data_IF_898768223019
#
_entry.id   IF_898768223019
#
_cell.length_a   1.000
_cell.length_b   1.000
_cell.length_c   1.000
_cell.angle_alpha   90.00
_cell.angle_beta   90.00
_cell.angle_gamma   90.00
#
_symmetry.space_group_name_H-M   'P 1'
#
loop_
_entity.id
_entity.type
_entity.pdbx_description
1 polymer ?
#
# COMPACT_ATOMS: atom_id res chain seq x y z
N UNK A 1 14.80 -14.62 -7.28
CA UNK A 1 13.55 -15.82 -7.25
C UNK A 1 12.54 -15.41 -8.72
N UNK A 2 11.34 -16.08 -8.68
CA UNK A 2 10.03 -14.84 -9.46
C UNK A 2 9.77 -14.28 -8.64
N UNK A 3 9.10 -13.13 -8.76
CA UNK A 3 8.61 -11.94 -8.03
C UNK A 3 8.99 -11.47 -6.55
N UNK A 4 10.43 -12.11 -6.50
CA UNK A 4 11.29 -11.60 -5.49
C UNK A 4 11.52 -9.66 -5.44
N UNK A 5 11.68 -9.21 -4.75
CA UNK A 5 11.53 -8.31 -4.24
C UNK A 5 12.86 -7.64 -4.59
N UNK A 6 13.58 -6.23 -5.20
CA UNK A 6 14.81 -6.20 -4.94
C UNK A 6 15.67 -5.84 -3.58
N UNK A 7 15.16 -5.46 -3.14
CA UNK A 7 15.89 -5.09 -1.34
C UNK A 7 16.07 -6.84 -0.69
N UNK A 8 15.11 -7.74 -0.80
CA UNK A 8 15.08 -8.77 -0.75
C UNK A 8 16.53 -9.57 -1.12
N UNK A 9 16.37 -9.54 -2.40
CA UNK A 9 17.76 -9.67 -3.39
C UNK A 9 18.89 -9.01 -2.95
N UNK A 10 18.86 -8.12 -2.54
CA UNK A 10 20.03 -7.29 -2.45
C UNK A 10 20.55 -7.42 -0.66
N UNK A 11 19.54 -7.99 0.35
CA UNK A 11 19.55 -8.61 1.21
C UNK A 11 20.17 -10.01 1.10
N UNK A 12 19.67 -10.55 0.58
CA UNK A 12 20.15 -11.97 0.25
C UNK A 12 21.57 -12.42 0.28
N UNK A 13 21.34 -11.44 -0.79
CA UNK A 13 23.16 -11.14 -2.15
C UNK A 13 24.27 -10.93 -0.99
N UNK A 14 23.78 -9.92 0.02
CA UNK A 14 24.74 -9.72 1.08
C UNK A 14 25.10 -10.44 1.61
N UNK A 15 23.77 -11.27 2.85
CA UNK A 15 24.33 -12.39 3.13
C UNK A 15 25.26 -13.73 2.95
N UNK A 16 24.86 -13.96 1.70
CA UNK A 16 25.32 -15.48 0.95
C UNK A 16 26.82 -14.55 0.53
N UNK A 17 27.54 -13.73 0.88
CA UNK A 17 28.78 -13.16 0.85
C UNK A 17 29.59 -12.54 1.84
N UNK A 18 28.38 -13.02 3.04
CA UNK A 18 29.32 -12.81 4.19
C UNK A 18 29.19 -11.73 5.13
N UNK A 19 28.31 -10.58 4.16
CA UNK A 19 28.73 -9.17 4.52
C UNK A 19 26.91 -8.49 4.93
N UNK A 20 27.00 -6.81 5.67
CA UNK A 20 26.11 -6.29 5.73
C UNK A 20 25.05 -6.02 4.07
N UNK A 21 24.50 -5.83 4.12
CA UNK A 21 23.26 -4.96 3.10
C UNK A 21 24.18 -3.76 2.80
N UNK A 22 24.48 -2.67 3.96
CA UNK A 22 25.38 -1.59 3.74
C UNK A 22 26.54 -1.89 2.63
N UNK A 23 27.18 -2.78 3.07
CA UNK A 23 29.08 -2.75 2.78
C UNK A 23 28.25 -3.58 1.23
N UNK A 24 27.66 -4.23 0.93
CA UNK A 24 27.39 -4.73 -0.92
C UNK A 24 26.90 -3.47 -1.01
N UNK A 25 26.37 -2.71 -0.87
CA UNK A 25 25.54 -1.28 -1.91
C UNK A 25 26.34 -0.52 -2.00
N UNK A 26 27.49 -0.14 -1.15
CA UNK A 26 28.15 0.48 -0.90
C UNK A 26 29.51 0.72 -1.98
N UNK A 27 29.93 -0.88 -2.00
CA UNK A 27 30.88 -1.48 -3.07
C UNK A 27 30.44 -1.00 -4.37
N UNK A 28 28.57 -1.39 -4.38
CA UNK A 28 28.34 -1.24 -5.92
C UNK A 28 28.21 -0.10 -6.49
N UNK A 29 27.88 1.05 -5.28
CA UNK A 29 27.46 2.53 -5.50
C UNK A 29 28.00 2.98 -4.63
N UNK A 30 29.25 3.47 -4.49
CA UNK A 30 30.22 4.61 -3.58
C UNK A 30 29.36 5.78 -3.42
N UNK A 31 29.61 6.13 -1.93
CA UNK A 31 28.34 6.92 -1.81
C UNK A 31 27.10 7.23 -1.86
N UNK A 32 26.77 6.20 -1.89
CA UNK A 32 24.96 5.93 -2.02
C UNK A 32 24.88 6.12 -0.70
N UNK A 33 23.70 6.49 -0.58
CA UNK A 33 22.49 6.31 0.59
C UNK A 33 21.81 5.51 0.85
N UNK A 34 21.79 4.18 -0.06
CA UNK A 34 20.41 3.02 -0.46
C UNK A 34 19.64 3.07 0.38
N UNK A 35 20.10 2.60 1.58
CA UNK A 35 19.37 2.03 2.52
C UNK A 35 18.55 3.51 3.31
N UNK A 36 18.56 4.79 3.22
CA UNK A 36 18.11 5.55 3.87
C UNK A 36 16.86 6.27 2.92
N UNK A 37 16.76 5.64 1.44
CA UNK A 37 15.63 5.49 1.03
C UNK A 37 14.96 4.62 0.81
N UNK A 38 13.59 4.20 -0.24
CA UNK A 38 13.61 2.98 -0.54
C UNK A 38 14.43 2.50 -1.92
N UNK A 39 14.51 1.75 -1.67
CA UNK A 39 15.70 0.76 -2.35
C UNK A 39 14.63 0.07 -3.55
N UNK A 40 13.58 0.08 -3.65
CA UNK A 40 13.10 -0.81 -4.85
C UNK A 40 12.25 -0.17 -5.36
N UNK A 41 12.31 1.54 -5.36
CA UNK A 41 12.23 2.53 -6.46
C UNK A 41 13.38 2.58 -7.16
N UNK A 42 13.45 2.98 -8.48
CA UNK A 42 14.37 3.49 -9.49
C UNK A 42 15.24 4.77 -8.87
N UNK A 43 16.35 4.64 -8.87
CA UNK A 43 17.20 5.82 -8.40
C UNK A 43 18.20 5.89 -9.42
N UNK A 44 18.26 7.23 -9.68
CA UNK A 44 19.35 7.87 -10.74
C UNK A 44 20.66 6.98 -10.43
N UNK A 45 20.98 6.90 -8.99
CA UNK A 45 22.84 6.87 -8.49
C UNK A 45 22.47 5.36 -8.61
N UNK A 46 21.55 4.38 -8.94
CA UNK A 46 21.64 2.96 -8.84
C UNK A 46 21.47 2.60 -10.30
N UNK A 47 22.82 2.84 -10.57
CA UNK A 47 23.12 2.01 -12.18
C UNK A 47 23.11 0.71 -11.69
N UNK A 48 22.24 0.10 -12.48
CA UNK A 48 22.34 -1.61 -12.43
C UNK A 48 22.84 -2.50 -13.10
N UNK A 49 23.67 -1.91 -14.90
CA UNK A 49 24.77 -2.18 -15.40
C UNK A 49 26.10 -2.75 -14.40
N UNK A 50 26.16 -2.33 -13.50
CA UNK A 50 27.24 -2.20 -12.64
C UNK A 50 26.74 -3.44 -11.60
N UNK A 51 25.44 -3.74 -11.43
CA UNK A 51 25.27 -5.25 -10.65
C UNK A 51 25.37 -6.22 -11.37
N UNK A 52 24.20 -5.79 -12.76
CA UNK A 52 24.70 -6.89 -14.17
C UNK A 52 25.85 -7.40 -14.17
N UNK A 53 27.12 -6.79 -14.37
CA UNK A 53 28.30 -7.50 -14.15
C UNK A 53 28.58 -8.12 -13.36
N UNK A 54 28.46 -8.02 -12.32
CA UNK A 54 28.86 -8.73 -11.16
C UNK A 54 27.90 -9.61 -10.41
N UNK A 55 26.71 -10.07 -10.79
CA UNK A 55 25.76 -10.80 -10.36
C UNK A 55 25.33 -12.09 -11.98
N UNK A 56 25.49 -11.53 -12.75
CA UNK A 56 25.12 -12.57 -14.01
C UNK A 56 23.69 -12.20 -14.39
N UNK A 57 22.68 -11.31 -13.38
CA UNK A 57 21.66 -11.04 -13.85
C UNK A 57 21.84 -9.93 -14.31
N UNK A 58 20.66 -9.93 -15.85
CA UNK A 58 20.77 -8.60 -16.79
C UNK A 58 19.74 -7.45 -15.73
N UNK A 59 20.14 -5.82 -16.09
CA UNK A 59 19.71 -4.79 -16.20
C UNK A 59 18.38 -4.78 -15.64
N UNK A 60 17.66 -5.49 -17.16
CA UNK A 60 16.51 -6.09 -17.48
C UNK A 60 15.97 -6.03 -15.89
N UNK A 61 16.35 -7.79 -16.22
CA UNK A 61 15.79 -8.56 -14.33
C UNK A 61 16.24 -7.90 -13.28
N UNK A 62 16.97 -7.10 -13.19
CA UNK A 62 17.06 -6.17 -11.85
C UNK A 62 16.04 -5.16 -11.81
N UNK A 63 16.12 -4.81 -12.98
CA UNK A 63 14.57 -3.26 -12.90
C UNK A 63 13.25 -4.26 -12.30
N UNK A 64 13.09 -5.29 -12.71
CA UNK A 64 12.04 -6.13 -13.08
C UNK A 64 11.19 -6.55 -11.63
N UNK A 65 12.65 -6.49 -10.57
CA UNK A 65 12.36 -6.57 -9.69
C UNK A 65 12.35 -5.41 -8.60
N UNK A 66 12.45 -4.42 -8.91
CA UNK A 66 11.92 -3.28 -8.67
C UNK A 66 10.49 -2.99 -8.60
N UNK A 67 10.17 -1.84 -7.87
CA UNK A 67 8.63 -1.10 -8.24
C UNK A 67 8.60 -0.64 -9.02
N UNK A 68 9.66 -0.10 -10.53
CA UNK A 68 9.41 0.86 -11.30
C UNK A 68 8.56 0.02 -12.59
N UNK A 69 8.28 -1.16 -12.31
CA UNK A 69 7.48 -1.21 -13.97
C UNK A 69 5.88 -1.48 -13.48
N UNK A 70 5.30 -1.58 -12.19
CA UNK A 70 4.17 -1.30 -11.73
C UNK A 70 4.16 0.47 -11.00
N UNK A 71 4.79 1.30 -10.99
CA UNK A 71 5.04 2.11 -10.86
C UNK A 71 4.52 2.82 -11.72
N UNK A 72 5.06 2.56 -13.49
CA UNK A 72 4.64 2.67 -14.57
C UNK A 72 3.59 2.94 -15.00
N UNK A 73 2.75 1.69 -14.85
CA UNK A 73 1.32 0.75 -15.03
C UNK A 73 0.49 1.69 -14.49
N UNK A 74 1.21 2.24 -13.05
CA UNK A 74 0.44 2.90 -12.52
C UNK A 74 -0.19 4.77 -12.46
N UNK A 75 1.23 4.84 -12.56
CA UNK A 75 1.37 6.58 -12.91
C UNK A 75 2.07 6.82 -14.06
N UNK A 76 1.48 6.60 -15.36
CA UNK A 76 1.86 6.81 -16.52
C UNK A 76 3.06 8.11 -16.56
N UNK A 77 2.07 9.00 -15.76
CA UNK A 77 2.77 10.47 -16.12
C UNK A 77 4.02 11.10 -15.02
N UNK A 78 5.52 11.42 -15.78
CA UNK A 78 6.30 11.23 -14.88
C UNK A 78 6.70 12.38 -13.36
N UNK A 79 5.72 13.23 -13.36
CA UNK A 79 5.48 14.01 -12.47
C UNK A 79 5.28 13.44 -10.86
N UNK A 80 4.50 11.95 -11.33
CA UNK A 80 3.76 11.95 -9.83
C UNK A 80 5.03 10.66 -9.60
N UNK A 81 5.78 10.25 -10.41
CA UNK A 81 6.59 8.94 -10.05
C UNK A 81 8.32 9.99 -8.92
N UNK A 82 7.98 10.88 -8.99
CA UNK A 82 9.23 11.75 -8.14
C UNK A 82 8.40 11.81 -6.87
N UNK A 83 7.09 12.06 -6.42
CA UNK A 83 6.12 12.34 -5.11
C UNK A 83 6.91 11.09 -4.38
N UNK A 84 7.15 11.82 -3.11
CA UNK A 84 7.25 11.07 -1.73
C UNK A 84 6.05 10.25 -1.60
N UNK A 85 4.64 10.21 -1.91
CA UNK A 85 3.74 9.50 -1.44
C UNK A 85 3.65 9.47 -2.73
N UNK A 86 3.07 7.53 -3.21
CA UNK A 86 2.78 7.07 -4.53
C UNK A 86 1.49 6.34 -4.38
N UNK A 87 -0.10 6.87 -4.59
CA UNK A 87 -0.85 5.92 -4.60
C UNK A 87 -0.55 4.15 -4.87
N UNK A 88 -0.79 3.41 -4.61
CA UNK A 88 -1.00 1.97 -4.60
C UNK A 88 0.25 1.68 -4.10
N UNK A 89 0.83 2.20 -3.40
CA UNK A 89 2.39 1.74 -2.95
C UNK A 89 2.47 2.03 -1.74
N UNK A 90 3.09 0.79 -1.25
CA UNK A 90 3.43 1.44 0.68
C UNK A 90 4.52 1.70 0.62
N UNK A 91 4.22 2.64 1.81
CA UNK A 91 5.55 3.38 1.93
C UNK A 91 6.44 3.16 3.37
N UNK A 92 7.52 3.22 2.93
CA UNK A 92 8.43 2.76 3.85
C UNK A 92 8.41 3.04 5.00
N UNK A 93 8.84 4.71 4.61
CA UNK A 93 8.85 5.94 5.42
C UNK A 93 10.36 5.58 6.15
N UNK A 94 11.26 5.88 5.40
CA UNK A 94 12.81 5.49 5.93
C UNK A 94 13.29 6.80 6.38
N UNK A 95 14.15 6.50 7.51
CA UNK A 95 14.74 7.41 7.87
C UNK A 95 16.14 6.85 8.53
N UNK A 96 17.62 7.37 7.95
CA UNK A 96 18.87 6.84 8.13
C UNK A 96 18.70 5.33 7.56
N UNK A 97 18.88 3.79 7.85
CA UNK A 97 19.18 2.70 7.94
C UNK A 97 17.66 2.19 8.20
N UNK A 98 16.91 2.77 8.71
CA UNK A 98 15.60 1.93 9.44
C UNK A 98 14.33 2.53 8.56
N UNK A 99 12.91 1.98 8.43
CA UNK A 99 11.80 2.22 8.01
C UNK A 99 11.16 1.58 9.50
N UNK A 100 9.75 2.11 8.78
CA UNK A 100 8.95 2.25 9.91
C UNK A 100 7.19 1.39 9.76
N UNK A 101 7.48 0.80 8.19
CA UNK A 101 6.51 -0.09 7.69
C UNK A 101 6.58 -0.27 6.25
N UNK A 102 5.76 -0.96 5.52
CA UNK A 102 5.60 -0.87 4.06
C UNK A 102 6.40 -2.21 3.76
N UNK A 103 7.23 -3.31 4.02
CA UNK A 103 7.28 -4.82 4.22
C UNK A 103 5.80 -4.97 4.62
N UNK A 104 5.96 -6.19 4.01
CA UNK A 104 4.92 -7.71 4.62
C UNK A 104 5.27 -8.65 3.82
N UNK A 105 4.41 -9.40 4.82
CA UNK A 105 5.02 -11.29 3.97
C UNK A 105 3.85 -11.86 5.01
N UNK A 106 3.74 -13.35 4.12
CA UNK A 106 2.99 -14.31 4.09
C UNK A 106 4.05 -14.88 5.27
N UNK A 107 3.19 -15.40 6.02
CA UNK A 107 3.83 -16.74 7.17
C UNK A 107 4.38 -17.72 6.86
N UNK A 108 3.55 -18.23 6.11
CA UNK A 108 3.70 -19.53 5.50
C UNK A 108 4.54 -19.55 4.23
N UNK A 109 4.72 -17.88 3.27
CA UNK A 109 5.45 -18.39 2.03
C UNK A 109 7.08 -18.16 3.34
N UNK A 110 7.18 -17.14 3.76
CA UNK A 110 8.12 -16.79 4.33
C UNK A 110 9.59 -17.94 5.27
N UNK A 111 8.78 -19.09 6.05
CA UNK A 111 8.79 -20.23 6.25
C UNK A 111 9.73 -21.23 5.38
N UNK A 112 8.70 -21.10 4.03
CA UNK A 112 9.22 -21.77 2.97
C UNK A 112 10.39 -21.86 2.06
N UNK A 113 11.12 -23.22 1.94
CA UNK A 113 11.91 -22.85 1.12
C UNK A 113 12.98 -21.73 1.84
N UNK A 114 13.26 -20.82 0.38
CA UNK A 114 14.51 -19.93 0.58
C UNK A 114 13.63 -18.38 0.97
N UNK A 115 13.92 -17.86 2.04
CA UNK A 115 12.96 -17.19 2.93
C UNK A 115 13.69 -15.86 2.25
N UNK A 116 12.37 -15.19 1.10
CA UNK A 116 12.43 -13.85 -0.10
C UNK A 116 11.24 -13.22 0.82
N UNK A 117 11.43 -11.62 0.26
CA UNK A 117 10.09 -10.99 0.28
C UNK A 117 9.58 -10.62 -1.34
N UNK A 118 8.52 -10.37 -1.34
CA UNK A 118 8.02 -10.58 -2.77
C UNK A 118 7.40 -8.68 -2.84
N UNK A 119 7.71 -8.62 -4.51
CA UNK A 119 7.32 -7.39 -4.85
C UNK A 119 5.96 -7.28 -4.85
N UNK A 120 4.94 -8.15 -5.31
CA UNK A 120 4.11 -7.99 -5.20
C UNK A 120 2.98 -7.52 -3.54
N UNK A 121 3.61 -7.85 -2.21
CA UNK A 121 3.36 -7.52 -1.22
C UNK A 121 4.14 -6.13 -1.13
N UNK A 122 4.13 -5.41 -1.80
CA UNK A 122 4.57 -3.98 -1.94
C UNK A 122 3.19 -3.29 -2.21
N UNK A 123 2.68 -3.55 -2.99
CA UNK A 123 1.66 -3.08 -3.82
C UNK A 123 0.32 -2.74 -2.70
N UNK A 124 -0.15 -2.04 -2.43
CA UNK A 124 -1.13 -1.55 -1.50
C UNK A 124 -2.77 -2.34 -1.35
N UNK A 125 -3.15 -2.98 -2.87
CA UNK A 125 -4.31 -3.67 -3.14
C UNK A 125 -3.92 -4.90 -2.78
N UNK A 126 -2.32 -5.25 -2.41
CA UNK A 126 -2.57 -7.14 -1.92
C UNK A 126 -2.94 -6.56 0.38
N UNK A 127 -3.79 -7.41 0.05
CA UNK A 127 -3.65 -7.64 1.72
C UNK A 127 -3.82 -9.35 2.11
N UNK A 128 -3.56 -10.12 1.26
CA UNK A 128 -3.61 -11.32 1.48
C UNK A 128 -2.62 -12.41 0.75
N UNK A 129 -1.93 -13.09 1.18
CA UNK A 129 -1.52 -13.70 0.07
C UNK A 129 -2.59 -15.28 -0.51
N UNK A 130 -1.75 -14.70 -1.96
CA UNK A 130 -2.78 -15.56 -2.89
C UNK A 130 -2.73 -17.06 -2.79
N UNK A 131 -1.42 -17.73 -2.60
CA UNK A 131 -1.07 -18.84 -2.45
C UNK A 131 -1.67 -19.74 -1.02
N UNK A 132 -2.01 -19.12 -0.26
CA UNK A 132 -1.81 -19.87 1.60
C UNK A 132 -3.10 -19.03 1.77
N UNK A 133 -4.20 -17.84 1.19
CA UNK A 133 -5.38 -17.50 1.31
C UNK A 133 -5.15 -16.89 3.15
N UNK A 134 -4.54 -16.22 3.38
CA UNK A 134 -4.47 -15.51 4.60
C UNK A 134 -3.49 -14.16 4.37
N UNK A 135 -4.04 -13.25 5.86
CA UNK A 135 -3.89 -11.91 5.78
C UNK A 135 -2.14 -12.12 5.98
N UNK A 136 -1.69 -11.00 5.21
CA UNK A 136 -0.38 -10.59 5.65
C UNK A 136 0.47 -10.40 6.54
N UNK A 137 1.32 -10.19 6.97
CA UNK A 137 1.89 -9.61 8.28
C UNK A 137 2.84 -8.26 8.24
N UNK A 138 2.67 -7.18 8.28
CA UNK A 138 3.46 -6.09 8.27
C UNK A 138 4.73 -5.68 9.45
N UNK A 139 4.48 -6.61 10.60
CA UNK A 139 4.93 -6.16 11.51
C UNK A 139 5.36 -7.86 12.03
N UNK A 140 6.27 -8.05 13.31
CA UNK A 140 6.93 -8.69 14.20
C UNK A 140 5.53 -8.92 15.26
N UNK A 141 4.83 -10.46 15.05
CA UNK A 141 3.91 -10.53 16.10
C UNK A 141 4.27 -10.34 17.59
N UNK A 142 5.73 -10.26 18.21
CA UNK A 142 6.20 -10.59 19.51
C UNK A 142 6.52 -9.41 19.96
N UNK A 143 7.42 -8.53 18.86
CA UNK A 143 7.74 -7.15 19.56
C UNK A 143 7.14 -5.88 19.11
N UNK A 144 6.22 -6.35 17.92
CA UNK A 144 5.72 -4.95 17.01
C UNK A 144 6.60 -4.46 16.04
N UNK A 145 7.80 -4.42 15.81
CA UNK A 145 8.58 -4.01 14.89
C UNK A 145 8.19 -3.98 13.52
N UNK A 146 8.56 -3.07 12.80
CA UNK A 146 8.33 -3.29 11.07
C UNK A 146 9.26 -4.57 10.67
N UNK A 147 8.61 -5.32 9.49
CA UNK A 147 9.90 -5.91 8.83
C UNK A 147 11.10 -5.13 7.94
N UNK A 148 12.30 -5.13 8.81
CA UNK A 148 13.51 -4.47 8.28
C UNK A 148 14.18 -5.55 7.73
N UNK A 149 14.43 -6.72 6.80
CA UNK A 149 15.60 -7.88 6.54
C UNK A 149 16.93 -6.74 6.16
N UNK A 150 17.21 -5.54 6.16
CA UNK A 150 18.49 -4.59 5.80
C UNK A 150 18.94 -4.87 6.85
N UNK A 151 18.35 -4.82 8.24
CA UNK A 151 18.84 -4.66 9.66
C UNK A 151 19.23 -5.99 10.34
N UNK A 152 19.12 -6.95 9.79
CA UNK A 152 19.40 -8.50 10.03
C UNK A 152 20.97 -8.42 10.28
N UNK A 153 21.60 -9.44 11.06
CA UNK A 153 22.70 -9.85 11.05
C UNK A 153 23.00 -10.43 9.87
N UNK A 154 24.26 -10.98 9.58
CA UNK A 154 24.72 -11.92 8.26
C UNK A 154 24.25 -12.79 8.25
N UNK A 155 24.24 -13.39 9.59
CA UNK A 155 24.38 -15.10 9.21
C UNK A 155 22.63 -15.50 10.07
N UNK A 156 21.94 -14.34 10.20
CA UNK A 156 20.29 -14.65 10.35
C UNK A 156 19.91 -14.58 9.05
N UNK A 157 18.85 -15.61 8.90
CA UNK A 157 17.40 -15.77 7.49
C UNK A 157 16.38 -14.27 8.07
N UNK A 158 16.03 -14.24 6.41
CA UNK A 158 14.96 -13.39 6.53
C UNK A 158 13.98 -13.58 7.21
N UNK A 159 14.03 -14.91 7.32
CA UNK A 159 12.23 -15.39 8.34
C UNK A 159 12.14 -15.06 9.48
N UNK A 160 13.39 -14.12 10.05
CA UNK A 160 13.27 -14.08 11.68
C UNK A 160 13.27 -12.48 11.68
N UNK A 161 12.83 -11.57 12.55
CA UNK A 161 12.53 -10.74 13.31
C UNK A 161 14.00 -10.09 13.33
N UNK A 162 14.28 -8.67 12.66
CA UNK A 162 15.60 -8.20 13.09
C UNK A 162 15.69 -7.66 14.22
N UNK A 163 14.35 -7.37 15.04
CA UNK A 163 14.62 -6.85 16.36
C UNK A 163 14.84 -7.98 17.62
N UNK A 164 13.84 -8.70 17.47
CA UNK A 164 13.77 -9.69 18.67
C UNK A 164 14.03 -11.15 18.39
N UNK A 165 14.66 -11.33 17.15
CA UNK A 165 14.96 -12.68 16.62
C UNK A 165 13.59 -13.49 16.39
N UNK A 166 12.70 -13.39 16.82
CA UNK A 166 12.08 -14.65 16.60
C UNK A 166 11.60 -14.90 15.41
N UNK A 167 10.97 -16.29 15.14
CA UNK A 167 10.65 -16.26 13.74
C UNK A 167 8.74 -15.58 13.02
N UNK A 168 9.20 -15.11 11.89
CA UNK A 168 8.01 -14.42 10.98
C UNK A 168 6.73 -15.47 10.80
N UNK A 169 7.22 -16.63 10.77
CA UNK A 169 6.18 -17.98 10.64
C UNK A 169 5.03 -18.41 11.41
N UNK A 170 5.63 -17.29 12.96
CA UNK A 170 4.77 -17.67 13.90
C UNK A 170 3.26 -17.39 14.39
N UNK A 171 3.60 -15.90 13.11
CA UNK A 171 2.23 -15.01 13.35
C UNK A 171 0.74 -16.31 13.14
N UNK A 172 -0.44 -16.00 13.64
CA UNK A 172 -1.59 -16.38 13.71
C UNK A 172 -2.20 -16.44 12.40
N UNK A 173 -3.07 -17.18 12.34
CA UNK A 173 -3.09 -17.58 10.76
C UNK A 173 -4.39 -16.83 10.64
N UNK A 174 -4.80 -15.46 9.79
CA UNK A 174 -5.66 -14.75 10.21
C UNK A 174 -6.35 -14.93 8.36
N UNK A 175 -7.60 -15.18 8.36
CA UNK A 175 -8.28 -15.56 6.85
C UNK A 175 -8.29 -13.94 6.09
N UNK A 176 -8.23 -14.09 4.37
CA UNK A 176 -8.51 -12.24 4.71
C UNK A 176 -10.29 -12.41 4.18
N UNK A 177 -10.13 -11.09 3.93
CA UNK A 177 -11.58 -10.54 3.65
C UNK A 177 -11.65 -11.06 1.94
N UNK A 178 -12.99 -11.96 1.65
CA UNK A 178 -12.92 -12.65 0.66
C UNK A 178 -13.26 -11.32 -0.28
N UNK A 179 -14.02 -10.26 -0.44
CA UNK A 179 -14.37 -9.05 -1.91
C UNK A 179 -12.74 -8.57 -1.54
N UNK A 180 -12.22 -8.78 -1.13
CA UNK A 180 -10.86 -7.97 -1.04
C UNK A 180 -9.95 -8.55 -1.77
N UNK A 181 -9.95 -10.34 -1.23
CA UNK A 181 -9.23 -10.90 -2.25
C UNK A 181 -9.73 -11.22 -4.06
N UNK A 182 -10.89 -10.96 -4.07
CA UNK A 182 -11.38 -10.70 -5.29
C UNK A 182 -10.95 -9.34 -6.06
N UNK A 183 -11.08 -8.22 -5.05
CA UNK A 183 -10.75 -7.26 -5.69
C UNK A 183 -8.80 -7.31 -6.22
N UNK A 184 -8.59 -7.85 -5.38
CA UNK A 184 -6.71 -7.88 -5.36
C UNK A 184 -6.84 -9.11 -6.84
N UNK A 185 -6.92 -9.80 -6.65
CA UNK A 185 -6.91 -11.08 -7.93
C UNK A 185 -7.56 -10.12 -9.21
N UNK A 186 -8.61 -9.50 -9.27
CA UNK A 186 -8.89 -8.79 -10.41
C UNK A 186 -7.75 -7.70 -10.48
N UNK A 187 -7.59 -6.71 -9.80
CA UNK A 187 -6.38 -5.71 -9.76
C UNK A 187 -5.27 -6.29 -10.48
N UNK A 188 -4.58 -7.58 -10.20
CA UNK A 188 -3.17 -8.24 -11.20
C UNK A 188 -3.58 -8.77 -12.15
N UNK A 189 -4.79 -9.12 -12.79
CA UNK A 189 -5.23 -9.17 -13.79
C UNK A 189 -5.74 -8.29 -15.02
N UNK A 190 -5.84 -7.28 -14.49
CA UNK A 190 -6.52 -6.03 -15.04
C UNK A 190 -5.24 -5.29 -15.16
N UNK A 191 -3.80 -5.70 -14.78
CA UNK A 191 -2.48 -5.13 -15.22
C UNK A 191 -2.13 -5.34 -15.95
N UNK A 192 -2.79 -6.81 -16.66
CA UNK A 192 -1.87 -7.35 -18.02
C UNK A 192 -3.47 -7.20 -18.98
N UNK A 193 -4.28 -6.83 -18.97
CA UNK A 193 -5.56 -6.95 -20.06
C UNK A 193 -6.31 -5.01 -19.50
N UNK A 194 -7.71 -5.00 -20.57
CA UNK A 194 -8.60 -4.04 -20.56
C UNK A 194 -9.48 -3.91 -19.37
N UNK A 195 -9.48 -3.52 -18.02
CA UNK A 195 -10.53 -3.93 -17.20
C UNK A 195 -11.67 -3.00 -17.47
N UNK A 196 -12.80 -3.30 -17.07
CA UNK A 196 -13.85 -2.55 -17.86
C UNK A 196 -14.92 -1.81 -15.92
N UNK A 197 -15.63 -0.42 -16.26
CA UNK A 197 -15.96 -0.51 -15.08
C UNK A 197 -18.15 -0.35 -15.69
N UNK A 198 -18.80 -1.11 -14.79
CA UNK A 198 -19.79 -1.60 -16.39
C UNK A 198 -19.50 -1.56 -17.88
N UNK A 199 -19.73 -0.70 -18.60
CA UNK A 199 -19.19 -1.02 -19.75
C UNK A 199 -18.69 -0.60 -20.50
N UNK A 200 -18.23 0.35 -19.65
CA UNK A 200 -16.72 1.47 -20.52
C UNK A 200 -15.05 0.68 -20.15
N UNK A 201 -14.95 0.50 -20.96
CA UNK A 201 -13.31 -0.02 -20.89
C UNK A 201 -12.54 1.11 -20.66
N UNK A 202 -11.97 0.51 -20.19
CA UNK A 202 -10.43 1.55 -19.05
C UNK A 202 -8.87 1.42 -19.09
N UNK A 203 -8.18 2.01 -19.38
CA UNK A 203 -6.72 1.27 -18.93
C UNK A 203 -6.57 1.15 -17.41
N UNK A 204 -5.71 0.91 -17.28
CA UNK A 204 -4.96 -0.02 -15.55
C UNK A 204 -5.23 1.09 -14.84
N UNK A 205 -4.16 2.05 -14.90
CA UNK A 205 -4.13 3.44 -14.10
C UNK A 205 -5.72 3.86 -14.18
N UNK A 206 -6.51 4.34 -15.13
CA UNK A 206 -7.83 5.44 -14.88
C UNK A 206 -8.88 4.00 -13.95
N UNK A 207 -9.12 2.52 -14.22
CA UNK A 207 -9.16 1.48 -13.02
C UNK A 207 -9.07 1.92 -11.56
N UNK A 208 -7.69 1.43 -11.50
CA UNK A 208 -6.75 2.22 -10.13
C UNK A 208 -7.44 3.62 -9.78
N UNK A 209 -7.46 4.37 -10.45
CA UNK A 209 -7.79 5.86 -10.00
C UNK A 209 -9.16 5.57 -9.46
N UNK A 210 -9.90 5.14 -10.32
CA UNK A 210 -11.68 5.24 -9.40
C UNK A 210 -11.59 4.57 -8.22
N UNK A 211 -10.75 3.23 -8.47
CA UNK A 211 -10.91 2.25 -6.78
C UNK A 211 -10.65 3.36 -5.58
N UNK A 212 -9.14 4.37 -5.97
CA UNK A 212 -8.87 4.73 -4.87
C UNK A 212 -9.47 6.19 -4.45
N UNK A 213 -10.25 6.20 -5.18
CA UNK A 213 -11.68 7.43 -5.08
C UNK A 213 -12.46 6.51 -4.22
N UNK A 214 -13.12 5.49 -4.78
CA UNK A 214 -14.04 4.48 -3.78
C UNK A 214 -13.91 4.39 -2.67
N UNK A 215 -12.46 4.01 -2.41
CA UNK A 215 -11.68 4.04 -1.16
C UNK A 215 -11.56 5.41 -0.73
N UNK A 216 -11.43 6.33 -0.79
CA UNK A 216 -10.97 7.44 -0.36
C UNK A 216 -12.59 7.73 0.49
N UNK A 217 -13.59 7.48 -0.33
CA UNK A 217 -14.80 7.91 0.20
C UNK A 217 -15.40 7.23 1.13
N UNK A 218 -14.59 5.64 1.45
CA UNK A 218 -15.01 4.73 2.40
C UNK A 218 -14.30 5.04 3.61
N UNK A 219 -13.14 5.85 3.87
CA UNK A 219 -12.37 6.61 4.43
C UNK A 219 -13.14 7.77 5.08
N UNK A 220 -13.53 8.31 4.60
CA UNK A 220 -14.65 9.54 4.79
C UNK A 220 -15.61 9.09 5.59
N UNK A 221 -16.39 8.22 4.97
CA UNK A 221 -17.71 7.71 5.69
C UNK A 221 -17.71 6.90 7.14
N UNK A 222 -16.10 6.46 6.95
CA UNK A 222 -15.26 5.94 8.58
C UNK A 222 -15.04 6.90 9.27
N UNK A 223 -14.49 8.14 8.90
CA UNK A 223 -14.11 9.16 9.60
C UNK A 223 -15.51 10.23 9.68
N UNK A 224 -16.44 10.71 9.37
CA UNK A 224 -17.45 11.49 9.21
C UNK A 224 -18.90 10.94 8.44
N UNK A 225 -19.31 9.88 9.21
CA UNK A 225 -20.94 9.28 8.74
C UNK A 225 -21.25 10.17 8.54
N UNK A 226 -22.32 10.50 7.52
CA UNK A 226 -23.84 11.44 7.55
C UNK A 226 -24.97 10.40 7.02
N UNK A 227 -25.83 10.72 6.88
CA UNK A 227 -27.31 10.60 6.64
C UNK A 227 -27.28 9.75 5.19
N UNK A 228 -26.74 10.93 4.43
CA UNK A 228 -26.47 10.43 2.58
C UNK A 228 -25.21 9.55 2.60
N UNK A 229 -24.38 9.48 3.51
CA UNK A 229 -23.37 8.16 3.34
C UNK A 229 -24.17 7.00 3.71
N UNK A 230 -24.60 7.16 4.76
CA UNK A 230 -24.97 6.01 4.88
C UNK A 230 -26.39 5.08 3.74
N UNK A 231 -27.05 6.27 3.55
CA UNK A 231 -28.57 5.63 2.41
C UNK A 231 -27.72 5.24 1.14
N UNK A 232 -26.23 6.13 0.87
CA UNK A 232 -25.48 5.12 -0.05
C UNK A 232 -24.74 4.08 0.06
N UNK A 233 -23.94 4.02 1.36
CA UNK A 233 -23.36 3.10 1.27
C UNK A 233 -24.78 1.47 1.73
N UNK A 234 -25.91 1.23 1.89
CA UNK A 234 -27.03 0.72 2.13
C UNK A 234 -27.75 0.35 1.07
N UNK A 235 -27.69 1.69 -0.08
CA UNK A 235 -28.20 1.43 -1.43
C UNK A 235 -27.56 0.62 -2.35
N UNK A 236 -25.73 0.64 -2.12
CA UNK A 236 -24.78 -0.13 -2.96
C UNK A 236 -24.87 -1.69 -1.88
N UNK A 237 -25.30 -1.55 -0.90
CA UNK A 237 -24.82 -3.03 -0.10
C UNK A 237 -23.45 -3.00 0.42
N UNK A 238 -23.36 -2.01 0.74
CA UNK A 238 -21.67 -1.74 1.78
C UNK A 238 -22.16 -2.38 3.10
N UNK A 239 -21.13 -2.93 3.57
CA UNK A 239 -20.93 -3.43 4.60
C UNK A 239 -20.41 -3.13 5.89
N UNK A 240 -20.84 -1.69 6.46
CA UNK A 240 -20.11 -0.53 7.12
C UNK A 240 -19.37 -1.53 8.42
N UNK A 241 -19.72 -2.67 8.63
CA UNK A 241 -19.35 -2.99 9.90
C UNK A 241 -17.72 -3.94 9.69
N UNK A 242 -17.43 -3.86 8.17
CA UNK A 242 -16.37 -4.61 7.78
C UNK A 242 -15.63 -3.43 7.47
N UNK A 243 -15.53 -1.79 7.91
CA UNK A 243 -14.90 -0.75 7.73
C UNK A 243 -13.94 -0.43 8.81
N UNK A 244 -13.02 -0.32 9.04
CA UNK A 244 -11.67 -0.02 10.24
C UNK A 244 -11.29 1.48 10.15
N UNK A 245 -11.42 2.35 11.24
CA UNK A 245 -10.98 3.47 11.16
C UNK A 245 -9.23 3.38 11.60
N UNK A 246 -9.00 3.91 10.48
CA UNK A 246 -7.26 3.80 10.26
C UNK A 246 -6.74 4.34 11.78
N UNK A 247 -6.30 3.41 12.29
CA UNK A 247 -5.30 3.48 13.56
C UNK A 247 -3.89 4.66 13.36
N UNK A 248 -3.55 5.39 12.41
CA UNK A 248 -2.90 6.07 12.47
C UNK A 248 -3.22 7.56 11.72
N UNK A 249 -4.48 7.40 11.17
CA UNK A 249 -5.43 8.27 10.64
C UNK A 249 -4.13 9.51 9.90
N UNK A 250 -3.72 8.39 8.80
CA UNK A 250 -2.99 8.27 7.69
C UNK A 250 -3.28 7.96 6.45
N UNK A 251 -2.78 8.49 5.31
CA UNK A 251 -3.75 7.73 3.93
C UNK A 251 -3.79 6.48 3.98
N UNK A 252 -4.53 5.73 3.29
CA UNK A 252 -4.45 4.10 2.89
C UNK A 252 -3.35 3.26 2.74
N UNK A 253 -2.75 3.78 1.59
CA UNK A 253 -1.35 3.00 1.77
C UNK A 253 0.04 2.99 3.57
N UNK A 254 -0.49 3.62 4.29
CA UNK A 254 -0.11 3.42 5.90
C UNK A 254 -0.74 2.65 6.59
N UNK A 255 -2.00 2.05 6.42
CA UNK A 255 -2.94 1.23 6.83
C UNK A 255 -2.37 -0.13 7.05
N UNK A 256 -2.75 -1.47 8.28
CA UNK A 256 -1.85 -2.19 8.29
C UNK A 256 -3.32 -3.39 7.15
N UNK A 257 -2.61 -4.41 6.78
CA UNK A 257 -3.34 -5.30 6.05
C UNK A 257 -4.83 -5.60 6.18
N UNK A 258 -5.19 -5.79 7.66
CA UNK A 258 -6.52 -5.61 8.22
C UNK A 258 -7.42 -4.80 7.46
N UNK A 259 -6.64 -3.56 7.99
CA UNK A 259 -7.37 -1.78 7.71
C UNK A 259 -7.63 -1.84 6.29
N UNK A 260 -6.55 -1.68 5.31
CA UNK A 260 -6.93 -2.17 4.22
C UNK A 260 -7.67 -3.27 3.56
N UNK A 261 -8.00 -3.94 3.98
CA UNK A 261 -8.48 -5.36 3.34
C UNK A 261 -10.54 -4.81 3.47
N UNK A 262 -10.97 -4.58 4.59
CA UNK A 262 -12.28 -4.34 4.54
C UNK A 262 -12.42 -2.68 3.79
N UNK A 263 -11.71 -2.12 3.71
CA UNK A 263 -11.89 -1.02 2.18
C UNK A 263 -11.60 -1.52 1.06
N UNK A 264 -10.83 -2.35 0.58
CA UNK A 264 -10.92 -3.12 -0.22
C UNK A 264 -12.08 -3.64 -0.67
N UNK A 265 -12.22 -4.61 0.27
CA UNK A 265 -13.53 -5.19 -0.27
C UNK A 265 -14.68 -4.35 -0.52
N UNK A 266 -14.80 -3.54 0.53
CA UNK A 266 -16.30 -2.41 0.62
C UNK A 266 -16.11 -1.67 -1.23
N UNK A 267 -14.49 -1.21 -1.21
CA UNK A 267 -14.37 -0.41 -2.69
C UNK A 267 -14.68 -1.54 -4.07
N UNK A 268 -14.79 -3.09 -3.69
CA UNK A 268 -14.98 -3.99 -4.84
C UNK A 268 -16.68 -3.89 -5.12
N UNK A 269 -17.19 -3.75 -3.83
CA UNK A 269 -19.05 -3.59 -3.74
C UNK A 269 -19.11 -2.37 -4.85
N UNK A 270 -18.86 -1.55 -4.43
CA UNK A 270 -19.16 -0.42 -4.91
C UNK A 270 -18.85 -0.37 -6.70
N UNK A 271 -17.48 -1.26 -7.07
CA UNK A 271 -16.97 -1.05 -8.49
C UNK A 271 -17.32 -2.17 -9.16
N UNK A 272 -18.43 -3.07 -8.66
CA UNK A 272 -19.26 -4.01 -9.44
C UNK A 272 -20.23 -3.66 -9.55
N UNK A 273 -20.96 -2.33 -9.11
CA UNK A 273 -22.55 -2.01 -9.00
C UNK A 273 -22.35 -0.96 -10.49
N UNK A 274 -21.42 -0.58 -11.10
CA UNK A 274 -21.29 -0.07 -12.13
C UNK A 274 -20.97 1.57 -12.48
N UNK A 275 -20.90 2.34 -12.88
CA UNK A 275 -20.96 4.10 -12.98
C UNK A 275 -22.46 4.24 -13.04
N UNK A 276 -23.43 3.26 -13.58
CA UNK A 276 -25.03 4.09 -13.54
C UNK A 276 -25.76 3.40 -12.41
N UNK A 277 -25.62 2.36 -11.68
CA UNK A 277 -25.90 2.55 -10.56
C UNK A 277 -25.18 3.22 -9.50
N UNK A 278 -23.96 3.21 -9.77
CA UNK A 278 -23.09 4.38 -8.20
C UNK A 278 -23.69 6.06 -8.62
N UNK A 279 -23.91 6.41 -9.85
CA UNK A 279 -24.70 7.44 -9.92
C UNK A 279 -26.14 7.81 -9.22
N UNK A 280 -26.98 7.32 -9.61
CA UNK A 280 -28.40 6.99 -9.41
C UNK A 280 -28.50 6.83 -7.56
N UNK A 281 -27.59 5.96 -6.92
CA UNK A 281 -27.75 5.63 -5.95
C UNK A 281 -27.05 7.25 -4.79
N UNK A 282 -25.87 7.74 -5.99
CA UNK A 282 -25.17 8.65 -5.38
C UNK A 282 -26.35 10.30 -5.53
N UNK A 283 -26.82 10.05 -6.19
CA UNK A 283 -28.04 11.25 -6.74
C UNK A 283 -29.22 11.28 -5.67
N UNK A 284 -29.67 9.68 -5.31
CA UNK A 284 -30.58 9.68 -4.85
C UNK A 284 -30.36 10.13 -3.10
N UNK A 285 -28.92 9.71 -2.62
CA UNK A 285 -28.41 9.65 -1.12
C UNK A 285 -28.19 11.27 -1.36
N UNK A 286 -28.24 12.38 -2.06
CA UNK A 286 -27.76 13.32 -2.27
C UNK A 286 -26.16 13.82 -1.72
N UNK A 287 -25.17 12.92 -2.03
CA UNK A 287 -24.25 13.24 -2.08
C UNK A 287 -23.30 14.34 -2.72
N UNK A 288 -22.33 15.09 -1.83
CA UNK A 288 -21.67 16.51 -2.21
C UNK A 288 -20.98 15.71 -3.03
N UNK A 289 -19.82 16.58 -3.99
CA UNK A 289 -18.98 16.34 -4.80
C UNK A 289 -17.44 16.12 -4.13
N UNK A 290 -17.67 16.86 -2.87
CA UNK A 290 -16.70 16.75 -1.96
C UNK A 290 -16.50 15.46 -1.20
N UNK A 291 -17.39 14.44 -0.90
CA UNK A 291 -17.37 13.08 -0.64
C UNK A 291 -16.63 12.48 -1.40
N UNK A 292 -16.12 12.74 -2.56
CA UNK A 292 -14.87 12.11 -3.61
C UNK A 292 -14.22 13.15 -3.54
N UNK A 293 -12.82 12.56 -2.93
CA UNK A 293 -11.63 13.19 -3.39
C UNK A 293 -11.09 13.25 -4.55
N UNK A 294 -11.18 13.61 -5.81
CA UNK A 294 -10.60 13.19 -7.10
C UNK A 294 -9.12 13.78 -6.85
N UNK A 295 -7.78 12.74 -7.54
CA UNK A 295 -6.88 13.35 -7.49
C UNK A 295 -6.34 14.62 -8.16
N UNK A 296 -5.07 15.46 -7.78
CA UNK A 296 -4.97 16.50 -8.94
C UNK A 296 -4.63 16.18 -10.27
N UNK A 297 -4.26 15.15 -10.76
CA UNK A 297 -3.87 15.11 -11.98
C UNK A 297 -4.29 13.65 -12.63
N UNK A 298 -4.75 13.26 -13.98
CA UNK A 298 -5.37 12.36 -14.48
C UNK A 298 -6.25 11.86 -14.14
N UNK A 299 -7.40 13.09 -13.96
CA UNK A 299 -8.73 12.36 -13.43
C UNK A 299 -9.52 11.37 -14.90
N UNK A 300 -9.92 10.17 -15.22
CA UNK A 300 -10.71 9.62 -15.99
C UNK A 300 -11.81 10.63 -16.23
N UNK A 301 -12.44 10.66 -17.62
CA UNK A 301 -13.35 11.41 -17.95
C UNK A 301 -14.75 10.63 -17.07
N UNK A 302 -15.09 9.66 -17.06
CA UNK A 302 -15.94 8.85 -16.65
C UNK A 302 -16.13 9.41 -15.15
N UNK A 303 -14.92 9.69 -14.41
CA UNK A 303 -15.49 10.46 -12.95
C UNK A 303 -15.66 11.59 -13.01
N UNK A 304 -15.67 12.37 -13.91
CA UNK A 304 -15.85 13.53 -14.39
C UNK A 304 -17.67 13.89 -14.27
N UNK A 305 -18.10 12.51 -15.53
CA UNK A 305 -19.28 12.48 -15.61
C UNK A 305 -20.61 12.10 -14.23
N UNK A 306 -19.78 10.97 -13.42
CA UNK A 306 -20.42 10.32 -12.23
C UNK A 306 -20.31 11.45 -11.31
N UNK A 307 -19.24 12.45 -11.23
CA UNK A 307 -19.43 13.25 -9.91
C UNK A 307 -20.29 14.82 -10.52
N UNK A 308 -20.95 14.49 -12.04
CA UNK A 308 -21.32 15.85 -12.46
C UNK A 308 -22.58 15.86 -11.72
N UNK A 309 -23.35 14.85 -11.28
CA UNK A 309 -24.53 14.70 -11.07
C UNK A 309 -25.06 14.78 -9.46
N UNK A 310 -23.82 15.01 -9.01
CA UNK A 310 -23.97 15.57 -7.45
C UNK A 310 -23.91 16.65 -6.72
N UNK A 311 -24.21 16.72 -5.98
CA UNK A 311 -24.32 18.01 -5.27
C UNK A 311 -23.17 19.11 -5.02
N UNK A 312 -23.23 20.27 -5.60
CA UNK A 312 -22.25 21.40 -5.12
C UNK A 312 -22.82 21.86 -3.98
N UNK A 313 -21.80 21.53 -2.79
CA UNK A 313 -21.76 22.18 -1.74
C UNK A 313 -20.95 23.65 -2.01
N UNK A 314 -21.28 24.68 -1.53
CA UNK A 314 -20.28 25.78 -1.42
C UNK A 314 -19.62 25.99 -0.19
N UNK A 315 -18.24 25.86 -0.21
CA UNK A 315 -17.38 25.46 0.93
C UNK A 315 -17.79 26.40 1.85
N UNK A 316 -18.13 26.45 3.25
CA UNK A 316 -18.09 27.13 4.34
C UNK A 316 -16.44 27.12 4.79
N UNK A 317 -16.49 28.62 4.74
CA UNK A 317 -14.88 28.34 5.56
C UNK A 317 -15.06 28.19 7.01
N UNK A 318 -13.73 27.52 7.75
CA UNK A 318 -14.31 27.35 8.63
C UNK A 318 -14.14 28.19 9.46
N UNK A 319 -14.62 27.73 10.54
CA UNK A 319 -14.58 28.64 12.09
C UNK A 319 -13.22 28.18 12.75
N UNK A 320 -12.10 29.33 12.44
CA UNK A 320 -11.03 29.62 13.16
C UNK A 320 -11.39 29.09 14.86
N UNK A 321 -11.26 27.70 15.42
CA UNK A 321 -12.05 27.55 16.50
C UNK A 321 -10.58 27.73 17.49
N UNK A 322 -10.58 28.25 18.63
CA UNK A 322 -9.91 28.72 19.76
C UNK A 322 -9.36 27.06 20.24
N UNK A 323 -7.56 26.89 20.48
CA UNK A 323 -7.55 25.47 20.91
C UNK A 323 -8.54 24.75 21.81
N UNK A 324 -8.74 23.46 20.68
CA UNK A 324 -9.29 22.57 21.48
C UNK A 324 -8.30 21.53 21.79
N UNK A 325 -9.33 21.25 23.13
CA UNK A 325 -8.46 19.99 23.57
C UNK A 325 -8.70 19.02 22.50
N UNK A 326 -7.31 17.63 22.88
CA UNK A 326 -7.45 16.83 21.36
C UNK A 326 -9.04 15.40 22.28
N UNK A 327 -9.27 15.40 21.21
CA UNK A 327 -10.42 14.53 21.12
C UNK A 327 -9.88 12.76 21.74
N UNK A 328 -10.05 11.74 22.38
CA UNK A 328 -9.44 10.42 22.52
C UNK A 328 -9.04 10.10 21.79
N UNK A 329 -10.00 10.08 20.14
CA UNK A 329 -9.24 8.85 19.34
C UNK A 329 -8.26 10.14 18.67
N UNK A 330 -7.92 11.15 18.71
CA UNK A 330 -6.88 12.17 18.13
C UNK A 330 -5.31 11.58 19.23
N UNK A 331 -5.59 11.67 20.45
CA UNK A 331 -4.36 11.42 21.46
C UNK A 331 -4.16 9.89 21.06
N UNK A 332 -5.20 9.08 20.51
CA UNK A 332 -4.98 7.76 20.40
C UNK A 332 -4.25 7.88 19.03
N UNK A 333 -4.35 8.02 17.72
CA UNK A 333 -3.75 8.23 16.25
C UNK A 333 -2.17 8.50 16.99
N UNK A 334 -2.00 9.72 17.61
CA UNK A 334 -0.85 10.48 17.79
C UNK A 334 0.58 9.15 19.02
N UNK A 335 -0.47 8.73 19.45
CA UNK A 335 0.08 7.55 20.23
C UNK A 335 0.84 6.71 19.64
N UNK A 336 -0.38 5.94 18.58
CA UNK A 336 0.11 5.36 17.66
C UNK A 336 1.58 5.60 16.54
N UNK A 337 1.22 6.99 16.38
CA UNK A 337 2.26 7.30 15.33
C UNK A 337 3.54 7.69 16.35
N UNK A 338 3.34 7.53 17.25
CA UNK A 338 4.89 7.49 18.05
C UNK A 338 5.70 6.56 18.24
N UNK A 339 4.51 5.34 18.72
CA UNK A 339 4.84 4.10 18.92
C UNK A 339 5.73 3.58 17.53
N UNK A 340 5.07 3.73 16.53
CA UNK A 340 5.39 3.45 15.04
C UNK A 340 6.99 4.63 14.85
N UNK A 341 7.25 5.96 15.16
CA UNK A 341 8.30 6.38 15.48
C UNK A 341 9.40 5.66 16.41
N UNK A 342 9.15 5.68 17.53
CA UNK A 342 10.42 4.85 18.39
C UNK A 342 10.28 3.42 17.75
N UNK A 343 9.74 2.55 17.54
CA UNK A 343 10.05 1.19 16.53
C UNK A 343 10.66 1.35 15.67
N UNK A 344 10.41 2.23 14.94
CA UNK A 344 11.76 2.56 13.89
C UNK A 344 12.83 2.56 14.27
N UNK A 345 13.33 3.19 15.31
CA UNK A 345 14.50 3.60 15.88
C UNK A 345 15.09 1.97 16.74
N UNK A 346 14.37 1.20 17.27
CA UNK A 346 14.07 0.27 17.65
C UNK A 346 14.45 0.27 19.43
N UNK A 347 13.89 2.01 19.86
CA UNK A 347 13.72 2.06 20.75
C UNK A 347 12.09 1.83 21.58
#
# INVERSE_FOLDING_TARGET
MPDELFSSWLVRTAHAHGCLPSSLTGAVWPGSHAWSVDPDRAHPWANLDRLSGMSGLSSHQLLASTLWPVMQRLHPRPVLQRSMYLPWILPLGCRSRSHAGGLMCCPDCIKSGVPHFLLQHRLAWHTACPWHNMLLIDRCVVCSSALQPARLCVDRPLSECHQCGQPLGKAALTPPVEAALTFQTFADSASQSMPFYGRVPLGFSEWMCIARVMVSFLEQVTRHPSAGSHLFCEAMGVDLSQLQASSLGLPFEYGTPSERAGLLGQAWVIMQAGPERFVESAAEAKLPVTSFPLPAVSVPDILHQMLSVLTNTPHKPGHMGLKRTHSPQEVWRRWHRLQRRTHRNGI
#
